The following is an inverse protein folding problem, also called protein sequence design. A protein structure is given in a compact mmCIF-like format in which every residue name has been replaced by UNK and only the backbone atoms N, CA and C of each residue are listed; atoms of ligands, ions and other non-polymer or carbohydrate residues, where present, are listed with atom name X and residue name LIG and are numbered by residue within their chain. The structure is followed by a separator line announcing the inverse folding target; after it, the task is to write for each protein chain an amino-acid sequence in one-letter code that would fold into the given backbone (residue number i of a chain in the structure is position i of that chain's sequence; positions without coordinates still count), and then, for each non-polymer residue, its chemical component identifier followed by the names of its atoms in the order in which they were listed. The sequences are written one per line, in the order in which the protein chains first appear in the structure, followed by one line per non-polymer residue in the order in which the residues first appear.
data_IF_293865871052
#
_entry.id   IF_293865871052
#
_cell.length_a   1.000
_cell.length_b   1.000
_cell.length_c   1.000
_cell.angle_alpha   90.00
_cell.angle_beta   90.00
_cell.angle_gamma   90.00
#
_symmetry.space_group_name_H-M   'P 1'
#
loop_
_entity.id
_entity.type
_entity.pdbx_description
1 polymer ?
#
# COMPACT_ATOMS: atom_id res chain seq x y z
N UNK A 1 8.53 3.69 10.78
CA UNK A 1 7.94 3.09 11.47
C UNK A 1 8.74 2.87 12.87
N UNK A 2 8.09 2.27 14.44
CA UNK A 2 8.93 2.69 15.42
C UNK A 2 9.38 4.12 15.83
N UNK A 3 8.62 4.99 15.20
CA UNK A 3 9.38 6.27 15.38
C UNK A 3 10.75 7.07 14.93
N UNK A 4 11.44 5.59 13.38
CA UNK A 4 12.18 5.72 12.73
C UNK A 4 11.71 6.02 11.58
N UNK A 5 12.18 7.29 10.50
CA UNK A 5 12.14 7.44 9.18
C UNK A 5 12.34 5.78 8.74
N UNK A 6 11.48 5.70 7.64
CA UNK A 6 12.06 4.41 6.75
C UNK A 6 12.76 5.54 5.73
N UNK A 7 13.89 4.98 5.39
CA UNK A 7 14.48 5.68 3.96
C UNK A 7 14.08 5.92 2.73
N UNK A 8 14.36 6.71 1.69
CA UNK A 8 13.59 6.62 0.71
C UNK A 8 14.76 7.00 -0.74
N UNK A 9 15.30 6.04 -1.36
CA UNK A 9 16.39 6.85 -2.22
C UNK A 9 15.99 6.86 -3.33
N UNK A 10 15.84 8.14 -4.65
CA UNK A 10 14.94 7.59 -5.78
C UNK A 10 16.00 7.16 -6.77
N UNK A 11 14.58 6.42 -7.68
CA UNK A 11 15.35 5.50 -8.61
C UNK A 11 14.80 5.93 -10.02
N UNK A 12 14.53 6.61 -10.42
CA UNK A 12 14.00 7.46 -11.63
C UNK A 12 12.59 7.38 -11.33
N UNK A 13 11.61 7.05 -12.85
CA UNK A 13 10.27 6.84 -13.51
C UNK A 13 10.52 5.59 -13.36
N UNK A 14 8.67 4.98 -13.22
CA UNK A 14 8.55 3.88 -13.49
C UNK A 14 7.09 4.49 -14.32
N UNK A 15 6.79 3.66 -15.68
CA UNK A 15 5.53 3.91 -16.60
C UNK A 15 4.72 2.60 -16.42
N UNK A 16 3.61 3.16 -16.58
CA UNK A 16 2.85 1.56 -16.34
C UNK A 16 1.03 1.68 -17.17
N UNK A 17 0.71 1.07 -17.89
CA UNK A 17 -0.70 1.31 -18.52
C UNK A 17 -1.35 1.09 -17.10
N UNK A 18 -2.21 1.74 -17.38
CA UNK A 18 -3.43 1.77 -16.27
C UNK A 18 -5.11 0.83 -17.43
N UNK A 19 -5.86 0.00 -17.17
CA UNK A 19 -6.33 -0.97 -17.59
C UNK A 19 -5.81 -1.71 -18.79
N UNK A 20 -4.51 -1.44 -19.44
CA UNK A 20 -4.28 -2.08 -20.63
C UNK A 20 -4.31 -1.21 -21.44
N UNK A 21 -4.81 -0.10 -21.31
CA UNK A 21 -4.55 0.81 -22.25
C UNK A 21 -3.59 1.25 -22.96
N UNK A 22 -2.77 2.06 -23.85
CA UNK A 22 -1.39 2.58 -23.95
C UNK A 22 -1.95 4.01 -23.97
N UNK A 23 -2.90 4.45 -24.13
CA UNK A 23 -3.21 5.77 -24.52
C UNK A 23 -3.35 6.53 -22.69
N UNK A 24 -3.44 5.62 -21.85
CA UNK A 24 -3.29 5.92 -20.03
C UNK A 24 -2.22 5.23 -19.70
N UNK A 25 -1.26 5.60 -19.73
CA UNK A 25 0.10 5.56 -19.90
C UNK A 25 0.27 6.45 -18.66
N UNK A 26 0.57 5.82 -16.98
CA UNK A 26 0.92 6.51 -16.14
C UNK A 26 2.13 6.66 -15.56
N UNK A 27 2.53 7.98 -15.70
CA UNK A 27 4.52 7.61 -15.01
C UNK A 27 4.43 8.02 -12.95
N UNK A 28 4.96 7.27 -12.47
CA UNK A 28 5.13 6.86 -11.43
C UNK A 28 7.00 7.70 -10.81
N UNK A 29 7.19 8.48 -9.91
CA UNK A 29 8.57 8.72 -9.38
C UNK A 29 8.41 7.21 -8.32
N UNK A 30 9.96 6.45 -8.69
CA UNK A 30 10.00 4.77 -8.07
C UNK A 30 10.95 5.80 -6.84
N UNK A 31 10.89 4.39 -5.75
CA UNK A 31 12.28 5.08 -4.49
C UNK A 31 12.57 3.54 -4.27
N UNK A 32 13.79 3.79 -3.91
CA UNK A 32 14.29 2.50 -3.59
C UNK A 32 13.99 2.40 -1.71
N UNK A 33 13.74 1.68 -0.79
CA UNK A 33 13.42 1.72 0.48
C UNK A 33 13.70 0.19 1.28
N UNK A 34 13.59 0.17 2.46
CA UNK A 34 14.29 -0.84 3.22
C UNK A 34 13.43 -0.41 4.30
N UNK A 35 12.42 -2.22 4.81
CA UNK A 35 11.94 -2.43 5.97
C UNK A 35 12.52 -3.49 6.61
N UNK A 36 12.93 -3.69 7.70
CA UNK A 36 13.42 -5.14 8.32
C UNK A 36 14.54 -5.88 7.41
N UNK A 37 15.43 -5.10 6.95
CA UNK A 37 16.41 -5.60 5.82
C UNK A 37 15.82 -6.04 4.72
N UNK A 38 14.67 -5.78 4.35
CA UNK A 38 14.53 -6.07 2.64
C UNK A 38 14.60 -5.06 2.06
N UNK A 39 14.73 -4.92 0.92
CA UNK A 39 14.57 -4.08 0.04
C UNK A 39 13.61 -3.85 -1.08
N UNK A 40 12.87 -2.75 -1.03
CA UNK A 40 11.74 -3.26 -2.55
C UNK A 40 11.52 -1.62 -3.09
N UNK A 41 11.19 -1.65 -3.94
CA UNK A 41 10.38 -0.36 -4.54
C UNK A 41 9.28 0.45 -4.22
N UNK A 42 9.02 1.50 -3.96
CA UNK A 42 7.71 2.28 -3.91
C UNK A 42 7.77 2.97 -5.39
N UNK A 43 6.03 3.60 -5.51
CA UNK A 43 5.64 4.46 -6.41
C UNK A 43 4.89 5.40 -5.53
N UNK A 44 5.16 6.74 -5.79
CA UNK A 44 4.43 7.95 -5.70
C UNK A 44 4.37 8.57 -6.92
N UNK A 45 3.36 9.47 -6.94
CA UNK A 45 3.06 10.09 -7.64
C UNK A 45 3.32 11.77 -7.26
N UNK A 46 3.78 12.68 -8.04
CA UNK A 46 4.82 13.82 -7.41
C UNK A 46 3.24 14.67 -7.27
N UNK A 47 3.07 15.32 -6.17
CA UNK A 47 2.44 16.13 -5.09
C UNK A 47 1.28 15.66 -5.15
N UNK A 48 1.03 14.43 -4.52
CA UNK A 48 0.24 13.85 -4.52
C UNK A 48 0.33 13.43 -2.77
N UNK A 49 -1.01 13.50 -1.99
CA UNK A 49 -0.54 13.06 -0.37
C UNK A 49 -1.08 11.51 -0.71
N UNK A 50 -0.11 10.39 0.03
CA UNK A 50 -0.29 8.92 0.40
C UNK A 50 -0.82 9.07 1.16
N UNK A 51 -2.06 9.63 1.73
CA UNK A 51 -3.22 9.32 2.46
C UNK A 51 -4.06 10.76 1.87
N UNK A 52 -5.14 10.25 1.82
CA UNK A 52 -6.20 11.08 1.59
C UNK A 52 -7.82 10.80 2.27
N UNK A 53 -7.37 11.80 3.20
CA UNK A 53 -8.79 11.34 4.22
C UNK A 53 -10.67 11.42 3.17
N UNK A 54 -10.50 11.84 1.97
CA UNK A 54 -11.38 11.95 1.81
C UNK A 54 -12.12 10.83 0.55
N UNK A 55 -10.82 9.78 1.07
CA UNK A 55 -10.82 7.96 0.77
C UNK A 55 -11.17 7.62 1.56
N UNK A 56 -10.66 7.92 2.67
CA UNK A 56 -11.12 7.39 3.55
C UNK A 56 -12.48 7.28 4.20
N UNK A 57 -13.02 8.70 3.73
CA UNK A 57 -14.68 8.59 4.15
C UNK A 57 -15.18 7.87 3.03
N UNK A 58 -15.03 8.25 2.07
CA UNK A 58 -15.66 7.31 0.91
C UNK A 58 -15.60 6.06 1.05
N UNK A 59 -14.31 5.32 1.36
CA UNK A 59 -14.27 3.67 1.85
C UNK A 59 -15.51 3.79 2.90
N UNK A 60 -15.15 4.07 4.11
CA UNK A 60 -16.19 4.11 5.11
C UNK A 60 -17.64 4.10 4.57
N UNK A 61 -18.41 5.12 3.79
CA UNK A 61 -19.29 5.20 3.86
C UNK A 61 -20.14 4.29 3.05
N UNK A 62 -19.08 3.77 1.52
CA UNK A 62 -19.40 3.08 0.34
C UNK A 62 -19.30 1.74 0.30
N UNK A 63 -18.17 1.24 0.82
CA UNK A 63 -17.38 0.27 0.75
C UNK A 63 -17.34 -0.70 1.93
N UNK A 64 -17.24 -0.04 2.96
CA UNK A 64 -17.14 -0.94 4.76
C UNK A 64 -18.67 0.09 5.30
N UNK A 65 -19.78 -0.56 5.33
CA UNK A 65 -20.84 -0.72 6.33
C UNK A 65 -20.00 -0.74 7.40
N UNK A 66 -20.95 0.36 8.50
CA UNK A 66 -20.29 0.81 9.75
C UNK A 66 -20.03 -0.83 10.53
N UNK A 67 -20.07 -1.93 10.11
CA UNK A 67 -19.91 -2.84 11.45
C UNK A 67 -18.38 -3.45 10.90
N UNK A 68 -18.09 -3.35 9.17
CA UNK A 68 -16.99 -3.81 9.41
C UNK A 68 -15.91 -2.63 9.82
N UNK A 69 -16.11 -1.28 9.59
CA UNK A 69 -15.27 -0.58 9.97
C UNK A 69 -14.66 -0.38 11.46
N UNK A 70 -15.93 -0.85 12.59
CA UNK A 70 -15.55 -0.89 13.92
C UNK A 70 -14.44 -2.51 14.12
N UNK A 71 -14.99 -3.29 13.06
CA UNK A 71 -13.85 -4.32 12.98
C UNK A 71 -12.43 -4.11 12.50
N UNK A 72 -12.81 -2.90 11.94
CA UNK A 72 -11.37 -2.57 11.22
C UNK A 72 -10.15 -2.28 12.43
N UNK A 73 -10.19 -1.71 13.28
CA UNK A 73 -9.49 -1.60 14.11
C UNK A 73 -8.77 -0.15 14.14
N UNK A 74 -8.93 0.46 13.12
CA UNK A 74 -8.98 1.84 12.74
C UNK A 74 -8.95 2.95 14.31
N UNK A 75 -10.05 2.78 14.49
CA UNK A 75 -10.65 3.53 15.22
C UNK A 75 -10.18 3.77 16.32
N UNK A 76 -9.61 2.12 17.16
CA UNK A 76 -9.22 1.93 18.25
C UNK A 76 -7.52 2.13 18.56
N UNK A 77 -7.03 1.77 17.40
CA UNK A 77 -5.52 1.71 17.04
C UNK A 77 -4.67 2.72 16.43
N UNK A 78 -5.24 3.29 15.74
CA UNK A 78 -5.37 4.92 15.11
C UNK A 78 -5.43 6.18 15.89
N UNK A 79 -4.40 7.10 15.45
CA UNK A 79 -4.70 8.50 15.55
C UNK A 79 -4.36 9.35 14.24
N UNK A 80 -5.17 10.19 14.00
CA UNK A 80 -5.27 11.27 13.12
C UNK A 80 -5.48 12.48 13.29
N UNK A 81 -4.41 13.03 12.68
CA UNK A 81 -3.86 14.81 12.85
C UNK A 81 -5.22 15.47 12.17
N UNK A 82 -5.73 16.62 12.59
CA UNK A 82 -6.64 17.74 13.14
C UNK A 82 -7.54 17.50 11.78
N UNK A 83 -6.31 18.01 11.12
CA UNK A 83 -6.10 18.66 9.51
C UNK A 83 -6.21 17.35 8.32
N UNK A 84 -6.32 15.76 9.13
CA UNK A 84 -5.79 14.84 7.86
C UNK A 84 -5.10 14.57 7.37
N UNK A 85 -3.77 15.61 7.69
CA UNK A 85 -2.46 15.21 6.60
C UNK A 85 -1.81 13.90 6.66
N UNK A 86 -2.25 13.52 8.23
CA UNK A 86 -1.31 12.23 8.72
C UNK A 86 -2.49 11.71 9.65
N UNK A 87 -1.60 10.44 9.90
CA UNK A 87 -2.06 9.69 10.46
C UNK A 87 -1.17 8.42 11.55
N UNK A 88 -0.90 7.98 12.71
CA UNK A 88 0.14 7.27 13.09
C UNK A 88 -1.38 6.05 14.18
N UNK A 89 -0.81 5.33 13.56
CA UNK A 89 -0.94 3.55 13.84
C UNK A 89 -0.36 2.20 14.66
N UNK A 90 -0.55 1.78 16.38
CA UNK A 90 -0.04 0.98 16.98
C UNK A 90 -0.87 -0.42 16.11
N UNK A 91 0.08 -0.90 15.37
CA UNK A 91 -0.17 -2.56 15.07
C UNK A 91 -0.95 -3.08 16.19
N UNK A 92 -1.67 -3.91 16.01
CA UNK A 92 -1.93 -5.18 17.21
C UNK A 92 -1.17 -6.59 16.67
N UNK A 93 -1.02 -6.95 18.35
CA UNK A 93 -0.55 -8.20 17.88
C UNK A 93 -1.66 -9.29 17.06
N UNK A 94 -0.86 -9.79 16.58
CA UNK A 94 -0.79 -11.08 15.54
C UNK A 94 -1.72 -10.21 14.19
N UNK A 95 -1.42 -8.88 14.05
CA UNK A 95 -2.44 -8.26 12.78
C UNK A 95 -0.83 -7.74 12.20
N UNK A 96 -1.58 -6.92 10.56
CA UNK A 96 -0.94 -6.83 9.68
C UNK A 96 -1.14 -5.28 9.33
N UNK A 97 -0.67 -4.15 9.17
CA UNK A 97 -0.91 -3.16 8.24
C UNK A 97 -0.15 -3.55 7.27
N UNK A 98 -1.28 -3.68 6.09
CA UNK A 98 -0.48 -3.84 4.45
C UNK A 98 -0.77 -2.56 4.26
N UNK A 99 0.32 -2.62 3.19
CA UNK A 99 0.57 -1.27 1.92
C UNK A 99 0.96 -1.71 1.07
N UNK A 100 0.03 -0.90 -0.16
CA UNK A 100 0.57 -1.21 -1.43
C UNK A 100 1.91 -0.70 -1.86
N UNK A 101 2.47 -1.24 -2.57
CA UNK A 101 3.74 -0.38 -3.45
C UNK A 101 3.65 0.78 -4.04
N UNK A 102 2.77 0.77 -4.70
CA UNK A 102 2.28 2.18 -5.91
C UNK A 102 1.18 2.40 -4.62
N UNK A 103 2.14 3.42 -3.79
CA UNK A 103 1.42 4.16 -2.48
C UNK A 103 0.54 5.15 -2.93
N UNK A 104 0.21 6.06 -3.88
CA UNK A 104 -1.02 6.67 -3.85
C UNK A 104 -2.22 6.24 -5.02
N UNK A 105 -1.98 5.25 -5.46
CA UNK A 105 -2.75 3.97 -6.25
C UNK A 105 -3.31 2.96 -5.31
N UNK A 106 -3.35 2.94 -4.13
CA UNK A 106 -3.71 1.27 -3.30
C UNK A 106 -4.85 1.78 -2.11
N UNK A 107 -5.68 0.67 -2.37
CA UNK A 107 -6.78 0.75 -1.37
C UNK A 107 -6.23 -0.19 -0.37
N UNK A 108 -5.35 0.16 0.26
CA UNK A 108 -4.84 -0.70 1.81
C UNK A 108 -5.06 -0.58 3.11
N UNK A 109 -4.32 -0.87 4.24
CA UNK A 109 -4.50 -0.56 5.75
C UNK A 109 -5.05 0.97 6.06
N UNK A 110 -4.25 1.64 4.86
CA UNK A 110 -4.64 2.95 5.58
C UNK A 110 -6.04 3.28 5.09
N UNK A 111 -7.13 2.98 3.78
CA UNK A 111 -8.13 2.53 4.52
C UNK A 111 -9.22 1.90 5.33
N UNK A 112 -9.45 0.55 4.89
CA UNK A 112 -9.57 -0.45 5.77
C UNK A 112 -8.90 -1.19 6.78
N UNK A 113 -7.76 -0.90 7.48
CA UNK A 113 -7.62 -0.83 9.10
C UNK A 113 -6.62 -2.51 8.88
N UNK A 114 -6.61 -3.08 9.64
CA UNK A 114 -5.52 -4.09 10.19
C UNK A 114 -5.88 -5.86 9.71
N UNK A 115 -4.91 -6.23 8.72
CA UNK A 115 -5.05 -7.87 8.65
C UNK A 115 -4.82 -9.22 9.70
N UNK A 116 -5.95 -9.54 10.31
CA UNK A 116 -5.45 -10.57 11.16
C UNK A 116 -4.28 -11.56 10.57
N UNK A 117 -3.43 -12.51 11.48
CA UNK A 117 -2.49 -13.19 10.96
C UNK A 117 -3.33 -14.30 10.59
N UNK A 118 -4.33 -14.96 10.70
CA UNK A 118 -5.40 -15.94 10.61
C UNK A 118 -5.46 -15.45 8.84
N UNK A 119 -5.61 -14.54 7.80
CA UNK A 119 -5.86 -14.46 7.04
C UNK A 119 -5.15 -14.39 5.85
N UNK A 120 -3.69 -14.77 6.36
CA UNK A 120 -2.58 -14.87 5.59
C UNK A 120 -2.61 -16.08 5.03
N UNK A 121 -2.53 -16.50 3.77
CA UNK A 121 -3.00 -17.58 2.94
C UNK A 121 -1.29 -18.17 2.87
N UNK A 122 -0.24 -16.98 2.67
CA UNK A 122 0.96 -17.42 2.20
C UNK A 122 1.63 -16.20 1.73
N UNK A 123 2.70 -16.02 1.37
CA UNK A 123 3.77 -15.73 0.29
C UNK A 123 3.95 -15.74 -1.06
N UNK A 124 3.63 -15.00 -1.92
CA UNK A 124 4.40 -15.22 -3.13
C UNK A 124 5.74 -14.82 -3.33
N UNK A 125 6.48 -16.80 -3.74
CA UNK A 125 7.51 -16.17 -4.11
C UNK A 125 8.02 -16.59 -5.49
N UNK A 126 7.35 -16.96 -6.46
CA UNK A 126 7.85 -17.07 -7.91
C UNK A 126 6.60 -16.94 -8.90
N UNK A 127 7.02 -16.62 -9.92
CA UNK A 127 6.36 -16.39 -11.06
C UNK A 127 6.43 -17.35 -12.22
N UNK A 128 5.27 -18.12 -11.98
CA UNK A 128 5.23 -19.63 -12.68
C UNK A 128 4.58 -19.17 -14.44
N UNK A 129 3.80 -18.20 -14.47
CA UNK A 129 3.53 -17.58 -15.31
C UNK A 129 3.52 -16.47 -15.49
N UNK A 130 3.17 -15.66 -16.97
CA UNK A 130 3.44 -13.86 -17.16
C UNK A 130 3.12 -13.98 -18.36
N UNK A 131 1.82 -14.06 -18.93
CA UNK A 131 1.51 -13.92 -20.59
C UNK A 131 1.90 -12.49 -21.02
N UNK A 132 1.70 -11.55 -20.29
CA UNK A 132 1.83 -10.62 -20.73
C UNK A 132 3.79 -10.27 -20.98
N UNK A 133 4.48 -10.75 -19.95
CA UNK A 133 6.10 -10.49 -20.13
C UNK A 133 6.52 -11.88 -19.84
N UNK A 134 6.82 -12.52 -20.76
CA UNK A 134 7.28 -13.80 -20.62
C UNK A 134 8.46 -14.25 -20.45
N UNK A 135 9.72 -13.23 -20.02
CA UNK A 135 10.57 -12.73 -20.01
C UNK A 135 10.77 -12.88 -18.02
N UNK A 136 9.61 -12.41 -17.47
CA UNK A 136 9.64 -12.65 -16.20
C UNK A 136 9.11 -14.15 -15.31
N UNK A 137 8.77 -15.14 -16.45
CA UNK A 137 8.53 -16.44 -15.82
C UNK A 137 9.78 -17.32 -15.50
N UNK A 138 9.55 -17.71 -14.17
CA UNK A 138 10.77 -18.20 -13.62
C UNK A 138 11.67 -17.30 -12.90
N UNK A 139 11.07 -16.04 -12.87
CA UNK A 139 11.29 -15.15 -11.79
C UNK A 139 11.07 -15.26 -10.18
N UNK A 140 11.97 -15.15 -9.04
CA UNK A 140 11.97 -15.04 -7.82
C UNK A 140 11.08 -13.44 -7.54
N UNK A 141 9.82 -13.78 -6.52
CA UNK A 141 9.19 -12.55 -6.06
C UNK A 141 10.51 -12.35 -4.53
N UNK A 142 10.75 -10.91 -4.65
CA UNK A 142 11.72 -10.81 -3.43
C UNK A 142 11.03 -9.74 -2.79
#
# INVERSE_FOLDING_TARGET
VNGRPVPQTAAGNYEYLEDENPALTHSSERFQTALNGKNFDILLDAGQPSFKPEELLRYLNVLMPEKNYQSSGLKEFCQYAEDGSAFTCKVPEGRYFMMGDNRDNSADSRYWGFVDDKLIVGKAFFIWMNLSELGRIGSSIR
#
